data_IF_171232436613
#
_entry.id   IF_171232436613
#
_cell.length_a   1.000
_cell.length_b   1.000
_cell.length_c   1.000
_cell.angle_alpha   90.00
_cell.angle_beta   90.00
_cell.angle_gamma   90.00
#
_symmetry.space_group_name_H-M   'P 1'
#
loop_
_entity.id
_entity.type
_entity.pdbx_description
1 polymer ?
#
# COMPACT_ATOMS: atom_id res chain seq x y z
N UNK A 1 -6.30 10.58 15.86
CA UNK A 1 -6.53 9.59 15.92
C UNK A 1 -7.56 9.53 17.16
N UNK A 2 -8.56 9.91 17.67
CA UNK A 2 -9.40 10.42 18.94
C UNK A 2 -9.55 8.63 19.58
N UNK A 3 -8.72 8.10 20.99
CA UNK A 3 -8.99 6.82 21.37
C UNK A 3 -10.64 6.57 21.82
N UNK A 4 -11.70 6.59 21.07
CA UNK A 4 -13.11 6.40 21.64
C UNK A 4 -12.86 5.15 22.96
N UNK A 5 -13.20 5.50 23.85
CA UNK A 5 -12.79 4.79 25.26
C UNK A 5 -14.38 3.86 24.88
N UNK A 6 -14.18 2.57 25.40
CA UNK A 6 -15.53 1.82 24.73
C UNK A 6 -16.33 1.77 26.04
N UNK A 7 -17.64 1.74 25.79
CA UNK A 7 -18.43 1.60 27.09
C UNK A 7 -18.31 0.54 27.57
N UNK A 8 -18.76 -0.38 28.93
CA UNK A 8 -19.01 -1.12 29.95
C UNK A 8 -19.51 -2.70 29.21
N UNK A 9 -20.70 -2.25 27.90
CA UNK A 9 -21.29 -3.35 27.45
C UNK A 9 -20.34 -3.73 26.48
N UNK A 10 -20.07 -3.35 25.74
CA UNK A 10 -18.87 -3.22 24.47
C UNK A 10 -18.03 -3.87 25.43
N UNK A 11 -17.11 -4.01 26.57
CA UNK A 11 -16.07 -4.69 26.61
C UNK A 11 -16.88 -6.02 27.08
N UNK A 12 -17.71 -6.05 27.47
CA UNK A 12 -18.47 -7.14 28.07
C UNK A 12 -18.71 -8.21 26.60
N UNK A 13 -19.19 -7.97 25.58
CA UNK A 13 -19.27 -8.00 24.43
C UNK A 13 -18.05 -8.70 23.15
N UNK A 14 -16.99 -7.79 23.78
CA UNK A 14 -15.68 -8.40 23.44
C UNK A 14 -15.22 -9.78 24.12
N UNK A 15 -15.28 -9.61 25.59
CA UNK A 15 -15.01 -10.75 26.75
C UNK A 15 -15.68 -11.73 26.09
N UNK A 16 -17.08 -11.80 25.86
CA UNK A 16 -18.18 -13.07 25.31
C UNK A 16 -17.65 -13.38 24.22
N UNK A 17 -17.11 -12.37 22.69
CA UNK A 17 -16.89 -13.18 21.60
C UNK A 17 -15.24 -13.78 21.65
N UNK A 18 -14.22 -13.53 22.55
CA UNK A 18 -12.88 -13.85 23.37
C UNK A 18 -12.85 -15.19 23.78
N UNK A 19 -13.64 -15.32 24.62
CA UNK A 19 -13.92 -16.80 25.01
C UNK A 19 -14.80 -17.72 23.96
N UNK A 20 -15.53 -17.12 23.02
CA UNK A 20 -16.12 -18.28 21.80
C UNK A 20 -15.13 -19.14 21.23
N UNK A 21 -15.58 -20.71 21.10
CA UNK A 21 -14.53 -21.33 20.31
C UNK A 21 -14.76 -20.99 18.78
N UNK A 22 -13.79 -21.19 18.31
CA UNK A 22 -13.96 -21.09 16.49
C UNK A 22 -14.94 -22.08 15.79
N UNK A 23 -15.18 -22.92 16.30
CA UNK A 23 -16.08 -23.91 15.77
C UNK A 23 -17.56 -23.26 16.24
N UNK A 24 -17.59 -22.36 17.06
CA UNK A 24 -19.04 -21.52 17.39
C UNK A 24 -19.18 -20.60 16.29
N UNK A 25 -18.77 -19.78 15.55
CA UNK A 25 -18.22 -18.96 14.88
C UNK A 25 -19.20 -19.15 13.79
N UNK A 26 -20.20 -18.22 13.26
CA UNK A 26 -21.08 -18.63 12.02
C UNK A 26 -20.57 -17.75 11.07
N UNK A 27 -19.79 -18.30 10.19
CA UNK A 27 -19.53 -17.97 8.63
C UNK A 27 -20.73 -18.01 7.55
N UNK A 28 -21.89 -18.26 8.08
CA UNK A 28 -22.75 -18.03 6.56
C UNK A 28 -22.99 -17.56 5.54
N UNK A 29 -22.88 -16.15 5.96
CA UNK A 29 -22.78 -14.94 5.34
C UNK A 29 -21.51 -14.67 4.56
N UNK A 30 -20.28 -15.23 5.11
CA UNK A 30 -18.95 -15.11 4.57
C UNK A 30 -18.35 -16.65 4.36
N UNK A 31 -18.29 -17.38 3.69
CA UNK A 31 -17.93 -18.53 3.58
C UNK A 31 -16.17 -18.28 3.30
N UNK A 32 -15.82 -19.31 3.86
CA UNK A 32 -14.09 -19.94 4.27
C UNK A 32 -13.57 -19.61 2.91
N UNK A 33 -12.42 -18.76 2.75
CA UNK A 33 -12.11 -19.12 1.03
C UNK A 33 -10.91 -19.69 1.01
N UNK A 34 -11.71 -20.86 -0.04
CA UNK A 34 -11.02 -21.71 -0.44
C UNK A 34 -9.23 -21.88 -0.70
N UNK A 35 -8.37 -22.68 -0.28
CA UNK A 35 -6.85 -22.32 -0.49
C UNK A 35 -6.48 -22.35 -2.33
N UNK A 36 -7.50 -22.85 -3.16
CA UNK A 36 -7.25 -22.73 -4.37
C UNK A 36 -7.46 -20.93 -5.10
N UNK A 37 -8.10 -20.22 -3.99
CA UNK A 37 -8.43 -18.40 -4.40
C UNK A 37 -6.81 -17.96 -4.00
N UNK A 38 -6.16 -18.47 -3.54
CA UNK A 38 -4.62 -18.17 -2.71
C UNK A 38 -3.53 -18.24 -4.34
N UNK A 39 -4.34 -18.98 -4.91
CA UNK A 39 -2.94 -19.20 -6.01
C UNK A 39 -3.06 -17.90 -7.02
N UNK A 40 -4.02 -17.22 -7.00
CA UNK A 40 -4.10 -15.56 -7.78
C UNK A 40 -4.09 -14.74 -6.33
N UNK A 41 -3.78 -15.02 -5.39
CA UNK A 41 -3.61 -13.32 -4.61
C UNK A 41 -2.27 -13.00 -4.70
N UNK A 42 -2.25 -11.86 -4.80
CA UNK A 42 -1.70 -10.36 -5.59
C UNK A 42 -1.00 -10.29 -3.72
N UNK A 43 -0.25 -10.69 -3.64
CA UNK A 43 0.15 -9.55 -2.16
C UNK A 43 0.80 -8.19 -2.72
N UNK A 44 0.68 -7.19 -2.14
CA UNK A 44 1.30 -5.62 -2.87
C UNK A 44 0.87 -4.31 -3.42
N UNK A 45 -0.68 -4.57 -3.42
CA UNK A 45 -1.26 -2.89 -3.82
C UNK A 45 -1.23 -1.96 -2.61
N UNK A 46 -0.87 -2.34 -1.20
CA UNK A 46 -1.11 -1.23 -0.22
C UNK A 46 0.19 -0.62 -0.07
N UNK A 47 1.45 -0.83 -1.09
CA UNK A 47 2.83 -0.22 -0.95
C UNK A 47 2.25 1.36 -1.43
N UNK A 48 2.17 2.07 -0.36
CA UNK A 48 2.24 3.62 -1.01
C UNK A 48 3.39 4.37 -1.07
N UNK A 49 4.33 4.28 -1.70
CA UNK A 49 5.72 5.21 -1.55
C UNK A 49 5.35 7.01 -0.79
N UNK A 50 5.85 6.35 0.48
CA UNK A 50 5.85 8.45 0.80
C UNK A 50 6.87 9.13 0.57
N UNK A 51 6.37 10.02 -0.19
CA UNK A 51 7.22 11.12 -1.19
C UNK A 51 7.70 12.41 -0.40
N UNK A 52 8.86 12.60 -0.15
CA UNK A 52 9.42 13.56 0.29
C UNK A 52 9.79 14.65 -0.14
N UNK A 53 9.01 15.81 -0.14
CA UNK A 53 9.51 17.24 -0.84
C UNK A 53 10.82 17.41 -0.52
N UNK A 54 11.57 17.49 -1.10
CA UNK A 54 13.09 17.89 -1.99
C UNK A 54 13.07 18.65 -2.66
N UNK A 55 13.82 19.69 -2.91
CA UNK A 55 14.54 20.89 -3.61
C UNK A 55 15.69 20.60 -4.36
N UNK A 56 15.89 19.83 -5.34
CA UNK A 56 16.79 19.42 -6.31
C UNK A 56 16.86 20.26 -7.28
N UNK A 57 18.34 20.79 -8.46
CA UNK A 57 18.50 21.21 -9.54
C UNK A 57 18.56 20.28 -10.41
N UNK A 58 17.74 20.51 -11.54
CA UNK A 58 17.54 19.71 -12.88
C UNK A 58 18.12 20.57 -14.03
N UNK A 59 18.71 20.09 -14.86
CA UNK A 59 18.61 20.83 -16.27
C UNK A 59 17.59 21.24 -16.59
N UNK A 60 17.97 22.29 -17.31
CA UNK A 60 16.81 23.05 -17.92
C UNK A 60 16.41 22.39 -19.33
N UNK A 61 17.00 21.65 -19.99
CA UNK A 61 16.56 21.02 -21.20
C UNK A 61 15.71 19.59 -20.83
N UNK A 62 16.28 18.88 -20.43
CA UNK A 62 16.14 17.64 -19.17
C UNK A 62 14.45 17.79 -18.83
N UNK A 63 14.30 19.63 -18.04
CA UNK A 63 13.06 19.50 -16.96
C UNK A 63 12.09 19.98 -18.62
N UNK A 64 12.42 20.12 -19.81
CA UNK A 64 11.42 20.66 -21.01
C UNK A 64 11.35 19.61 -21.46
N UNK A 65 11.99 18.38 -21.90
CA UNK A 65 11.77 17.52 -22.15
C UNK A 65 10.65 16.71 -21.40
N UNK A 66 11.01 16.45 -19.97
CA UNK A 66 10.07 15.69 -19.54
C UNK A 66 8.38 16.81 -19.46
N UNK A 67 8.68 17.95 -19.63
CA UNK A 67 6.92 18.49 -19.21
C UNK A 67 6.42 18.42 -21.19
N UNK A 68 7.17 18.56 -22.08
CA UNK A 68 6.60 18.20 -23.20
C UNK A 68 6.26 16.40 -23.72
N UNK A 69 6.57 15.95 -23.22
CA UNK A 69 6.62 14.24 -23.82
C UNK A 69 5.90 13.48 -22.48
N UNK A 70 5.71 14.17 -21.32
CA UNK A 70 4.81 12.92 -20.43
C UNK A 70 3.13 13.76 -20.39
N UNK A 71 2.28 12.35 -20.59
CA UNK A 71 1.03 12.88 -21.00
C UNK A 71 0.30 12.48 -19.22
N UNK A 72 0.12 11.55 -19.17
CA UNK A 72 -0.93 11.73 -17.71
C UNK A 72 0.06 11.61 -16.69
N UNK A 73 -0.27 11.83 -15.70
CA UNK A 73 0.78 11.64 -14.36
C UNK A 73 1.77 13.14 -13.75
N UNK A 74 1.62 14.24 -14.44
CA UNK A 74 2.78 15.28 -14.87
C UNK A 74 4.12 14.80 -14.94
N UNK A 75 4.85 15.99 -15.31
CA UNK A 75 6.71 15.11 -15.17
C UNK A 75 7.00 14.96 -14.07
N UNK A 76 6.80 15.47 -13.30
CA UNK A 76 7.43 15.27 -11.44
C UNK A 76 7.01 13.61 -11.24
N UNK A 77 5.96 13.05 -11.79
CA UNK A 77 5.46 11.83 -11.67
C UNK A 77 6.83 10.97 -11.66
N UNK A 78 6.66 11.52 -13.45
CA UNK A 78 7.75 11.13 -14.53
C UNK A 78 9.13 10.66 -14.03
N UNK A 79 9.55 11.69 -13.87
CA UNK A 79 11.07 12.13 -13.35
C UNK A 79 10.80 10.92 -12.10
N UNK A 80 9.68 11.00 -10.91
CA UNK A 80 10.45 9.92 -9.37
C UNK A 80 10.61 8.30 -10.18
N UNK A 81 9.67 7.99 -11.13
CA UNK A 81 9.74 6.96 -11.91
C UNK A 81 10.99 6.53 -12.45
N UNK A 82 11.65 7.24 -13.14
CA UNK A 82 12.85 7.30 -13.89
C UNK A 82 13.94 6.82 -13.13
N UNK A 83 14.16 7.99 -11.92
CA UNK A 83 14.72 7.73 -10.61
C UNK A 83 14.40 6.74 -9.68
N UNK A 84 13.86 5.86 -9.63
CA UNK A 84 13.51 5.12 -9.07
C UNK A 84 14.03 3.85 -10.08
N UNK A 85 13.37 3.25 -11.05
CA UNK A 85 14.29 2.34 -12.19
C UNK A 85 15.48 1.98 -12.46
N UNK A 86 16.53 3.56 -12.04
CA UNK A 86 17.43 3.81 -11.97
C UNK A 86 18.22 3.30 -10.52
N UNK A 87 17.58 3.74 -9.68
CA UNK A 87 18.19 3.47 -8.02
C UNK A 87 17.86 1.49 -8.44
N UNK A 88 17.11 0.80 -8.74
CA UNK A 88 16.76 -0.42 -8.58
C UNK A 88 17.61 -1.13 -9.21
N UNK A 89 17.77 -0.72 -10.67
CA UNK A 89 19.17 -1.49 -11.33
C UNK A 89 20.12 -1.25 -10.84
N UNK A 90 21.05 0.23 -10.35
CA UNK A 90 22.26 0.15 -9.64
C UNK A 90 22.10 -0.80 -8.29
N UNK A 91 21.46 -1.18 -7.81
CA UNK A 91 21.38 -2.14 -6.62
C UNK A 91 21.43 -3.66 -7.12
N UNK A 92 20.44 -3.97 -8.14
CA UNK A 92 20.75 -5.12 -8.81
C UNK A 92 22.03 -5.13 -9.33
N UNK A 93 22.80 -4.27 -9.87
CA UNK A 93 24.67 -4.45 -9.93
C UNK A 93 25.47 -4.88 -9.01
N UNK A 94 24.71 -4.54 -7.89
CA UNK A 94 25.68 -4.24 -6.15
C UNK A 94 25.66 -5.82 -5.96
N UNK A 95 24.59 -6.66 -6.01
CA UNK A 95 24.49 -8.01 -5.58
C UNK A 95 25.02 -9.40 -7.09
#
# INVERSE_FOLDING_TARGET
MSKKNLSRDQRDQLAKLADLADSEIDTSDIPEVPAENWVHARRGHLYRPLKQPVTIRLDADVLSWFKEHVGSGGYQTEINRVLRHHVIEQERRRT
#
